data_IF_361120179900
#
_entry.id   IF_361120179900
#
_cell.length_a   1.000
_cell.length_b   1.000
_cell.length_c   1.000
_cell.angle_alpha   90.00
_cell.angle_beta   90.00
_cell.angle_gamma   90.00
#
_symmetry.space_group_name_H-M   'P 1'
#
loop_
_entity.id
_entity.type
_entity.pdbx_description
1 polymer ?
#
# COMPACT_ATOMS: atom_id res chain seq x y z
N UNK A 1 -4.21 -6.07 -12.76
CA UNK A 1 -4.38 -5.45 -11.61
C UNK A 1 -3.07 -6.27 -10.28
N UNK A 2 -2.73 -7.14 -10.21
CA UNK A 2 -2.57 -7.75 -8.67
C UNK A 2 -0.94 -7.10 -9.24
N UNK A 3 -0.52 -7.64 -10.37
CA UNK A 3 0.88 -6.66 -10.03
C UNK A 3 1.29 -5.14 -10.36
N UNK A 4 0.24 -4.19 -10.05
CA UNK A 4 -0.09 -3.11 -9.72
C UNK A 4 0.34 -2.61 -8.23
N UNK A 5 -0.12 -4.04 -7.64
CA UNK A 5 -0.52 -3.58 -6.15
C UNK A 5 0.62 -4.03 -5.68
N UNK A 6 1.42 -5.03 -6.70
CA UNK A 6 2.72 -5.61 -6.35
C UNK A 6 3.89 -4.40 -6.41
N UNK A 7 3.50 -3.68 -7.14
CA UNK A 7 4.33 -2.63 -7.30
C UNK A 7 4.65 -1.46 -6.69
N UNK A 8 3.34 -1.60 -6.12
CA UNK A 8 3.40 -0.17 -5.36
C UNK A 8 3.33 -0.63 -3.78
N UNK A 9 3.59 -1.99 -3.57
CA UNK A 9 4.02 -2.21 -1.88
C UNK A 9 5.37 -2.31 -1.84
N UNK A 10 6.02 -2.76 -3.02
CA UNK A 10 7.61 -2.60 -3.37
C UNK A 10 7.52 -1.37 -3.65
N UNK A 11 7.09 -0.19 -3.57
CA UNK A 11 7.83 1.09 -3.38
C UNK A 11 8.06 1.73 -2.47
N UNK A 12 6.66 1.32 -1.39
CA UNK A 12 6.07 2.10 0.19
C UNK A 12 7.61 2.47 0.45
N UNK A 13 8.34 1.23 0.91
CA UNK A 13 9.83 1.22 1.94
C UNK A 13 10.86 2.86 1.62
N UNK A 14 10.57 2.75 0.08
CA UNK A 14 11.63 4.00 -0.56
C UNK A 14 10.74 4.96 -0.03
N UNK A 15 9.69 5.19 -0.23
CA UNK A 15 8.96 6.67 0.12
C UNK A 15 8.89 6.71 1.03
N UNK A 16 8.74 5.80 2.58
CA UNK A 16 8.95 6.65 3.71
C UNK A 16 10.58 6.78 4.38
N UNK A 17 11.51 6.07 3.15
CA UNK A 17 12.57 6.84 3.86
C UNK A 17 12.73 7.93 3.12
N UNK A 18 12.27 8.53 1.90
CA UNK A 18 12.30 9.62 0.97
C UNK A 18 11.74 10.86 1.98
N UNK A 19 10.37 10.79 2.57
CA UNK A 19 9.60 11.07 3.12
C UNK A 19 10.44 11.56 4.76
N UNK A 20 11.27 10.73 5.32
CA UNK A 20 12.17 10.92 6.20
C UNK A 20 13.30 12.12 5.67
N UNK A 21 13.74 11.34 4.81
CA UNK A 21 15.00 12.28 4.17
C UNK A 21 14.73 14.19 4.34
N UNK A 22 13.45 14.49 3.83
CA UNK A 22 12.96 15.36 3.58
C UNK A 22 12.44 15.67 5.06
N UNK A 23 12.33 15.40 5.57
CA UNK A 23 11.28 15.90 7.50
C UNK A 23 9.72 16.40 6.94
N UNK A 24 9.45 15.44 6.53
CA UNK A 24 8.30 15.11 5.80
C UNK A 24 6.94 14.70 6.69
N UNK A 25 6.28 15.10 7.84
CA UNK A 25 5.76 13.84 8.11
C UNK A 25 3.94 13.68 7.61
N UNK A 26 3.65 14.99 6.65
CA UNK A 26 2.65 14.74 6.01
C UNK A 26 3.06 13.41 4.97
N UNK A 27 3.92 13.24 4.29
CA UNK A 27 4.57 12.41 3.34
C UNK A 27 4.38 11.04 3.83
N UNK A 28 4.20 11.10 4.86
CA UNK A 28 4.25 9.37 5.53
C UNK A 28 2.63 8.68 5.82
N UNK A 29 1.55 9.37 5.57
CA UNK A 29 0.69 8.78 5.76
C UNK A 29 -0.10 8.40 3.85
N UNK A 30 0.30 9.43 2.99
CA UNK A 30 0.44 9.82 1.20
C UNK A 30 0.33 8.01 1.23
N UNK A 31 1.80 7.80 0.98
CA UNK A 31 1.36 6.20 0.23
C UNK A 31 0.91 4.85 0.64
N UNK A 32 0.27 5.10 2.32
CA UNK A 32 -0.28 4.44 2.88
C UNK A 32 -2.18 4.41 2.13
N UNK A 33 -2.36 5.73 2.52
CA UNK A 33 -3.78 6.36 1.72
C UNK A 33 -4.18 5.82 0.42
N UNK A 34 -2.86 6.35 -0.80
CA UNK A 34 -2.79 6.11 -1.80
C UNK A 34 -3.16 4.50 -2.34
N UNK A 35 -2.10 3.63 -1.49
CA UNK A 35 -2.37 2.40 -1.76
C UNK A 35 -4.12 1.84 -1.18
N UNK A 36 -4.40 2.42 -0.16
CA UNK A 36 -5.69 1.84 0.75
C UNK A 36 -7.12 2.22 -0.37
N UNK A 37 -6.58 3.67 -1.22
CA UNK A 37 -7.93 3.81 -2.17
C UNK A 37 -7.67 3.11 -3.35
N UNK A 38 -6.71 2.43 -3.68
CA UNK A 38 -6.43 1.54 -5.20
C UNK A 38 -7.28 -0.18 -5.17
N UNK A 39 -6.84 -0.03 -3.36
CA UNK A 39 -7.48 -1.65 -3.14
C UNK A 39 -8.96 -1.83 -2.94
N UNK A 40 -9.53 -0.53 -2.33
CA UNK A 40 -10.40 -0.23 -2.62
C UNK A 40 -11.34 -0.04 -4.05
N UNK A 41 -10.57 0.55 -4.62
CA UNK A 41 -11.27 0.51 -6.41
C UNK A 41 -10.90 -0.75 -7.10
N UNK A 42 -10.17 -1.49 -7.11
CA UNK A 42 -9.45 -2.64 -7.15
C UNK A 42 -10.38 -3.91 -6.84
N UNK A 43 -11.28 -3.87 -5.13
CA UNK A 43 -12.18 -4.56 -4.91
C UNK A 43 -13.75 -4.54 -5.31
N UNK A 44 -13.79 -3.10 -5.37
CA UNK A 44 -15.30 -2.64 -6.50
C UNK A 44 -15.61 -3.53 -7.75
N UNK A 45 -13.91 -3.18 -8.60
CA UNK A 45 -13.73 -3.82 -9.91
C UNK A 45 -14.09 -5.38 -9.75
N UNK A 46 -13.41 -6.10 -8.92
CA UNK A 46 -13.70 -7.06 -8.92
C UNK A 46 -15.29 -8.15 -8.61
N UNK A 47 -15.64 -7.18 -7.36
CA UNK A 47 -17.47 -7.63 -7.17
C UNK A 47 -17.98 -7.03 -8.65
N UNK A 48 -17.99 -6.08 -9.26
CA UNK A 48 -18.78 -5.68 -10.20
C UNK A 48 -18.62 -6.92 -11.04
N UNK A 49 -17.67 -7.69 -11.49
CA UNK A 49 -17.55 -8.61 -12.62
C UNK A 49 -17.99 -10.09 -12.13
N UNK A 50 -18.45 -10.52 -10.74
CA UNK A 50 -19.41 -11.34 -10.50
C UNK A 50 -20.63 -11.68 -11.21
N UNK A 51 -20.86 -12.71 -12.07
CA UNK A 51 -21.70 -13.30 -12.88
C UNK A 51 -21.06 -12.41 -14.47
N UNK A 52 -20.32 -11.83 -14.53
CA UNK A 52 -19.97 -11.62 -15.89
C UNK A 52 -18.93 -12.24 -16.34
N UNK A 53 -17.30 -12.86 -15.36
CA UNK A 53 -16.23 -13.47 -15.14
C UNK A 53 -16.75 -14.66 -14.82
N UNK A 54 -15.94 -15.97 -15.58
CA UNK A 54 -15.84 -16.92 -14.25
C UNK A 54 -15.36 -17.40 -13.40
N UNK A 55 -14.07 -16.36 -13.27
CA UNK A 55 -13.40 -16.73 -12.08
C UNK A 55 -13.63 -15.46 -10.84
N UNK A 56 -14.72 -14.47 -10.93
CA UNK A 56 -14.84 -13.83 -10.47
C UNK A 56 -16.36 -14.29 -9.06
N UNK A 57 -15.93 -14.49 -7.73
CA UNK A 57 -16.98 -14.70 -6.65
C UNK A 57 -16.58 -13.54 -5.48
N UNK A 58 -17.68 -13.53 -4.70
CA UNK A 58 -17.45 -12.92 -3.59
C UNK A 58 -16.63 -13.20 -2.71
N UNK A 59 -16.31 -14.47 -2.58
CA UNK A 59 -15.62 -15.06 -1.89
C UNK A 59 -13.88 -14.70 -2.21
N UNK A 60 -13.67 -15.62 -3.44
CA UNK A 60 -12.70 -14.76 -4.23
C UNK A 60 -12.18 -12.89 -3.43
N UNK A 61 -13.07 -12.36 -3.35
CA UNK A 61 -12.65 -10.20 -3.61
C UNK A 61 -12.70 -10.48 -2.43
N UNK A 62 -13.24 -10.92 -1.43
CA UNK A 62 -12.73 -10.96 0.16
C UNK A 62 -11.65 -11.61 0.77
N UNK A 63 -11.23 -12.68 0.31
CA UNK A 63 -10.11 -13.56 0.43
C UNK A 63 -8.46 -12.45 0.03
N UNK A 64 -8.99 -12.35 -1.23
CA UNK A 64 -8.06 -11.29 -1.65
C UNK A 64 -7.60 -9.75 -1.16
N UNK A 65 -9.15 -9.11 -0.53
CA UNK A 65 -8.74 -8.04 0.02
C UNK A 65 -8.10 -8.16 1.83
N UNK A 66 -8.31 -8.75 2.10
CA UNK A 66 -8.05 -9.58 3.26
C UNK A 66 -6.67 -9.84 3.70
N UNK A 67 -5.88 -10.15 2.62
CA UNK A 67 -4.45 -10.80 1.87
C UNK A 67 -4.15 -9.39 2.13
N UNK A 68 -4.14 -8.33 1.29
CA UNK A 68 -3.70 -7.07 0.52
C UNK A 68 -3.96 -6.40 1.64
N UNK A 69 -4.70 -6.16 2.78
CA UNK A 69 -5.12 -5.30 3.87
C UNK A 69 -3.81 -6.13 5.15
N UNK A 70 -4.00 -7.24 5.26
CA UNK A 70 -2.92 -7.43 6.04
C UNK A 70 -1.70 -7.66 5.40
N UNK A 71 -1.41 -7.10 4.22
CA UNK A 71 0.45 -6.63 4.13
C UNK A 71 0.32 -5.08 4.07
N UNK A 72 -0.61 -3.77 3.71
CA UNK A 72 -0.57 -2.82 3.83
C UNK A 72 -0.46 -2.73 5.45
N UNK A 73 -1.19 -3.46 6.47
CA UNK A 73 -0.75 -3.21 7.57
C UNK A 73 0.67 -3.29 8.29
N UNK A 74 1.18 -4.37 7.64
CA UNK A 74 2.68 -4.80 7.95
C UNK A 74 3.47 -3.73 7.34
N UNK A 75 3.00 -3.34 6.75
CA UNK A 75 3.92 -1.87 5.74
C UNK A 75 3.75 -0.83 6.25
N UNK A 76 2.44 -0.58 7.20
CA UNK A 76 2.34 0.70 7.77
C UNK A 76 3.09 0.76 8.85
N UNK A 77 2.99 -0.75 9.85
CA UNK A 77 3.82 -0.37 11.33
C UNK A 77 5.41 -0.64 11.00
N UNK A 78 5.52 -0.76 9.82
CA UNK A 78 7.38 -0.32 9.56
C UNK A 78 7.14 0.78 9.17
N UNK A 79 6.06 1.68 8.27
CA UNK A 79 6.97 2.95 8.06
C UNK A 79 7.63 3.95 8.71
N UNK A 80 7.14 4.36 10.52
CA UNK A 80 7.97 4.75 11.45
C UNK A 80 9.57 4.70 11.58
N UNK A 81 10.02 3.40 11.72
CA UNK A 81 11.30 3.22 10.90
C UNK A 81 11.99 3.35 10.45
N UNK A 82 11.08 2.96 8.62
CA UNK A 82 11.82 3.74 7.48
C UNK A 82 12.12 5.41 7.29
N UNK A 83 10.84 6.04 7.97
CA UNK A 83 10.73 7.50 7.85
C UNK A 83 12.12 7.81 8.93
N UNK A 84 12.19 7.49 10.23
CA UNK A 84 13.09 7.57 11.30
C UNK A 84 14.93 7.28 10.67
N UNK A 85 15.08 5.96 9.67
CA UNK A 85 16.09 5.57 9.11
C UNK A 85 16.13 7.26 8.11
N UNK A 86 15.66 7.61 6.98
CA UNK A 86 15.58 8.40 6.16
C UNK A 86 15.90 9.89 7.29
N UNK A 87 15.24 10.38 8.24
CA UNK A 87 15.82 11.59 8.81
C UNK A 87 17.20 11.56 9.05
N UNK A 88 17.52 10.22 9.73
CA UNK A 88 18.90 10.21 10.37
C UNK A 88 19.96 9.90 9.18
N UNK A 89 19.75 9.57 8.12
CA UNK A 89 20.59 9.94 6.90
C UNK A 89 20.45 11.42 6.57
N UNK A 90 19.56 12.18 6.34
CA UNK A 90 19.36 13.63 5.93
C UNK A 90 20.03 14.30 7.15
N UNK A 91 19.60 14.13 8.15
CA UNK A 91 20.73 14.93 9.23
C UNK A 91 22.48 14.75 9.04
N UNK A 92 22.72 13.34 8.17
CA UNK A 92 24.05 13.35 8.07
C UNK A 92 24.77 13.85 7.11
N UNK A 93 23.65 14.41 5.96
CA UNK A 93 24.13 14.79 4.55
C UNK A 93 24.29 16.15 4.52
#
# INVERSE_FOLDING_TARGET
>A
MFHLTRRFQAGLPLFWLAAGLFDSPMLLALPSLALLAWLLLRHLRIVRMVGVAPWASVGFARHVMVDDLMRLSAHVLLSPVLYLCGGIIGAAL
#
